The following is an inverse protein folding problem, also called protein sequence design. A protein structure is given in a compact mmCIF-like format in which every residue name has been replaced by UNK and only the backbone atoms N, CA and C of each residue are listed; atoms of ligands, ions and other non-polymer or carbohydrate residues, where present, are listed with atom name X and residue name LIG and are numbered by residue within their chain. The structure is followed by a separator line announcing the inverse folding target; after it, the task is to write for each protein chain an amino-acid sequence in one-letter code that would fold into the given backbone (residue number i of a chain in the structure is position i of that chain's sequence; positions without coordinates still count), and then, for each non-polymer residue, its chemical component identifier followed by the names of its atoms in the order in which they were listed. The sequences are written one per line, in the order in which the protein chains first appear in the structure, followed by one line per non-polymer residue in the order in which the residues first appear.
data_IF_600191535631
#
_entry.id   IF_600191535631
#
_cell.length_a   1.000
_cell.length_b   1.000
_cell.length_c   1.000
_cell.angle_alpha   90.00
_cell.angle_beta   90.00
_cell.angle_gamma   90.00
#
_symmetry.space_group_name_H-M   'P 1'
#
loop_
_entity.id
_entity.type
_entity.pdbx_description
1 polymer ?
#
# COMPACT_ATOMS: atom_id res chain seq x y z
N UNK A 1 12.82 20.52 -21.37
CA UNK A 1 12.94 19.94 -20.75
C UNK A 1 12.40 18.57 -20.29
N UNK A 2 12.22 17.65 -21.43
CA UNK A 2 11.44 16.85 -20.44
C UNK A 2 12.57 15.95 -19.08
N UNK A 3 11.67 16.24 -17.71
CA UNK A 3 12.56 15.60 -16.87
C UNK A 3 12.25 14.31 -16.85
N UNK A 4 13.47 13.46 -17.07
CA UNK A 4 13.34 11.93 -17.61
C UNK A 4 12.70 10.96 -15.91
N UNK A 5 11.94 10.53 -16.44
CA UNK A 5 11.30 10.11 -15.26
C UNK A 5 12.52 9.05 -14.57
N UNK A 6 12.92 8.79 -13.34
CA UNK A 6 13.79 7.50 -13.10
C UNK A 6 13.40 7.43 -11.54
N UNK A 7 14.16 6.29 -11.09
CA UNK A 7 13.95 5.33 -10.13
C UNK A 7 15.40 6.02 -9.38
N UNK A 8 15.46 5.63 -7.99
CA UNK A 8 16.74 5.76 -7.01
C UNK A 8 17.82 4.43 -8.16
N UNK A 9 18.91 4.78 -7.42
CA UNK A 9 19.79 3.91 -8.01
C UNK A 9 20.12 2.34 -6.84
N UNK A 10 18.83 2.24 -6.14
CA UNK A 10 18.64 1.31 -5.00
C UNK A 10 17.69 0.30 -5.78
N UNK A 11 17.13 0.52 -6.73
CA UNK A 11 16.27 0.29 -7.52
C UNK A 11 16.45 -1.11 -7.95
N UNK A 12 15.67 -2.37 -7.21
CA UNK A 12 16.06 -3.81 -7.94
C UNK A 12 15.18 -4.73 -7.74
N UNK A 13 15.25 -5.64 -7.88
CA UNK A 13 14.64 -7.07 -7.96
C UNK A 13 14.70 -7.05 -6.93
N UNK A 14 13.61 -7.83 -5.85
CA UNK A 14 13.84 -8.24 -4.50
C UNK A 14 12.93 -9.50 -4.76
N UNK A 15 13.84 -10.60 -4.09
CA UNK A 15 13.52 -11.94 -4.00
C UNK A 15 12.26 -11.93 -2.90
N UNK A 16 11.39 -11.50 -2.53
CA UNK A 16 10.66 -11.52 -1.53
C UNK A 16 9.10 -11.96 -2.08
N UNK A 17 8.82 -13.21 -1.95
CA UNK A 17 7.26 -13.65 -2.51
C UNK A 17 6.55 -14.51 -1.65
N UNK A 18 5.26 -13.84 -1.35
CA UNK A 18 4.45 -14.57 -0.49
C UNK A 18 3.53 -15.95 -1.40
N UNK A 19 2.85 -16.69 -0.84
CA UNK A 19 1.98 -17.56 -1.24
C UNK A 19 0.67 -16.95 -2.38
N UNK A 20 0.21 -15.88 -2.38
CA UNK A 20 -0.93 -15.38 -2.74
C UNK A 20 -0.03 -14.57 -3.68
N UNK A 21 0.88 -14.47 -3.90
CA UNK A 21 1.83 -14.04 -5.21
C UNK A 21 1.20 -14.46 -6.71
N UNK A 22 0.69 -13.58 -7.73
CA UNK A 22 0.37 -14.22 -8.72
C UNK A 22 -1.50 -14.44 -8.94
N UNK A 23 -2.17 -14.13 -7.38
CA UNK A 23 -3.42 -15.00 -7.24
C UNK A 23 -4.17 -13.34 -7.49
N UNK A 24 -5.45 -13.21 -7.95
CA UNK A 24 -6.64 -12.33 -7.89
C UNK A 24 -7.58 -12.63 -7.64
N UNK A 25 -8.21 -11.72 -6.60
CA UNK A 25 -9.51 -11.96 -6.08
C UNK A 25 -10.07 -10.73 -5.91
N UNK A 26 -11.24 -11.39 -6.45
CA UNK A 26 -12.70 -10.38 -6.47
C UNK A 26 -13.41 -10.12 -5.23
N UNK A 27 -12.80 -8.72 -4.69
CA UNK A 27 -13.42 -8.72 -3.33
C UNK A 27 -14.93 -8.29 -3.26
N UNK A 28 -15.35 -7.09 -4.50
CA UNK A 28 -16.50 -6.71 -4.84
C UNK A 28 -17.00 -6.78 -6.12
N UNK A 29 -17.78 -7.17 -6.97
CA UNK A 29 -18.03 -6.76 -8.41
C UNK A 29 -17.14 -5.53 -9.17
N UNK A 30 -17.05 -4.62 -8.46
CA UNK A 30 -16.04 -3.48 -9.11
C UNK A 30 -14.77 -3.03 -8.00
N UNK A 31 -14.27 -4.35 -7.29
CA UNK A 31 -13.29 -4.26 -6.44
C UNK A 31 -12.34 -5.65 -6.54
N UNK A 32 -11.38 -5.94 -7.16
CA UNK A 32 -10.27 -6.51 -7.81
C UNK A 32 -8.67 -6.50 -7.16
N UNK A 33 -8.37 -7.23 -6.41
CA UNK A 33 -7.18 -7.23 -5.45
C UNK A 33 -6.32 -8.27 -5.99
N UNK A 34 -5.19 -8.29 -6.32
CA UNK A 34 -4.08 -8.51 -7.19
C UNK A 34 -2.68 -8.44 -6.38
N UNK A 35 -2.37 -9.81 -5.81
CA UNK A 35 -1.33 -9.91 -5.12
C UNK A 35 0.60 -9.82 -6.24
N UNK A 36 1.04 -8.96 -6.50
CA UNK A 36 2.59 -8.79 -6.76
C UNK A 36 3.30 -9.07 -5.60
N UNK A 37 4.24 -10.62 -5.74
CA UNK A 37 4.62 -10.92 -4.89
C UNK A 37 4.38 -10.71 -3.35
N UNK A 38 4.50 -9.82 -2.53
CA UNK A 38 4.38 -9.63 -1.47
C UNK A 38 2.99 -8.60 -1.07
N UNK A 39 3.10 -8.08 -1.96
CA UNK A 39 1.70 -6.70 -2.10
C UNK A 39 0.73 -6.71 -2.82
N UNK A 40 0.21 -6.25 -2.42
CA UNK A 40 -1.57 -6.47 -3.26
C UNK A 40 -1.59 -4.61 -4.02
N UNK A 41 -1.94 -4.67 -5.30
CA UNK A 41 -2.78 -3.61 -5.55
C UNK A 41 -3.70 -4.06 -6.30
N UNK A 42 -4.71 -3.10 -6.67
CA UNK A 42 -6.21 -2.75 -6.09
C UNK A 42 -6.54 -2.20 -8.03
N UNK A 43 -7.51 -2.74 -8.07
CA UNK A 43 -8.31 -2.04 -9.09
C UNK A 43 -9.83 -2.69 -8.71
N UNK A 44 -10.04 -0.49 -8.82
CA UNK A 44 -11.56 -0.31 -8.65
C UNK A 44 -12.11 0.43 -10.15
N UNK A 45 -13.14 -0.72 -10.18
CA UNK A 45 -14.24 -0.20 -11.40
C UNK A 45 -14.39 -1.42 -11.97
N UNK A 46 -15.40 -1.67 -12.85
CA UNK A 46 -16.46 -2.82 -13.39
C UNK A 46 -15.52 -3.61 -14.30
N UNK A 47 -15.54 -4.93 -14.41
CA UNK A 47 -14.83 -5.57 -15.38
C UNK A 47 -15.37 -5.35 -16.48
N UNK A 48 -14.84 -5.41 -17.59
CA UNK A 48 -14.67 -5.27 -19.23
C UNK A 48 -15.07 -3.52 -19.11
N UNK A 49 -14.64 -3.18 -18.59
CA UNK A 49 -14.80 -1.39 -19.08
C UNK A 49 -13.86 -0.91 -18.86
N UNK A 50 -14.15 0.76 -19.32
CA UNK A 50 -12.25 1.39 -19.20
C UNK A 50 -12.54 2.49 -18.41
N UNK A 51 -13.41 2.25 -17.88
CA UNK A 51 -13.59 2.95 -16.70
C UNK A 51 -13.07 2.59 -15.19
N UNK A 52 -11.76 2.37 -14.66
CA UNK A 52 -11.21 2.15 -13.49
C UNK A 52 -10.04 2.72 -13.11
N UNK A 53 -9.10 2.52 -12.31
CA UNK A 53 -8.55 2.95 -11.49
C UNK A 53 -7.71 2.36 -10.99
N UNK A 54 -6.56 2.21 -10.55
CA UNK A 54 -5.16 1.41 -10.07
C UNK A 54 -5.11 2.08 -8.92
N UNK A 55 -5.27 1.21 -7.93
CA UNK A 55 -4.01 1.47 -6.56
C UNK A 55 -3.30 0.86 -6.13
N UNK A 56 -2.10 1.47 -6.61
CA UNK A 56 -0.16 1.51 -6.04
C UNK A 56 -0.07 0.38 -6.98
N UNK A 57 1.21 0.07 -7.63
CA UNK A 57 2.08 0.12 -8.67
C UNK A 57 3.21 -1.74 -8.57
N UNK A 58 2.78 -2.10 -7.48
CA UNK A 58 3.63 -2.98 -7.31
C UNK A 58 5.13 -3.18 -6.93
N UNK A 59 5.33 -4.39 -6.64
CA UNK A 59 7.30 -4.21 -6.58
C UNK A 59 7.87 -4.31 -7.85
N UNK A 60 8.91 -3.91 -7.73
CA UNK A 60 10.04 -3.44 -8.75
C UNK A 60 9.52 -4.79 -10.05
N UNK A 61 10.20 -4.06 -11.02
CA UNK A 61 10.09 -4.85 -12.78
C UNK A 61 8.79 -5.51 -12.39
N UNK A 62 7.47 -5.37 -12.25
CA UNK A 62 6.56 -6.33 -11.95
C UNK A 62 5.39 -5.72 -13.24
N UNK A 63 5.41 -4.18 -13.77
CA UNK A 63 4.81 -3.45 -14.92
C UNK A 63 3.81 -4.46 -15.73
N UNK A 64 4.86 -5.10 -16.86
CA UNK A 64 4.27 -6.22 -17.68
C UNK A 64 3.16 -7.34 -16.91
N UNK A 65 3.62 -7.98 -15.46
CA UNK A 65 2.11 -8.52 -14.85
C UNK A 65 1.21 -7.71 -15.04
N UNK A 66 1.31 -6.23 -14.16
CA UNK A 66 -0.07 -5.59 -13.96
C UNK A 66 -1.12 -5.38 -15.16
N UNK A 67 -0.07 -5.32 -16.42
CA UNK A 67 -0.54 -4.79 -17.87
C UNK A 67 -1.19 -6.00 -18.08
N UNK A 68 -0.87 -7.70 -17.61
CA UNK A 68 -1.50 -8.42 -18.12
C UNK A 68 -2.68 -9.07 -17.52
N UNK A 69 -2.42 -8.36 -15.84
CA UNK A 69 -3.61 -8.59 -15.37
C UNK A 69 -4.70 -7.58 -15.24
N UNK A 70 -4.69 -6.38 -16.27
CA UNK A 70 -5.41 -5.16 -16.36
C UNK A 70 -6.26 -6.29 -17.59
N UNK A 71 -5.71 -6.26 -18.72
CA UNK A 71 -6.30 -6.62 -19.42
C UNK A 71 -6.71 -7.74 -19.65
N UNK A 72 -7.18 -9.01 -19.07
CA UNK A 72 -7.37 -9.96 -18.29
C UNK A 72 -8.80 -9.66 -17.78
N UNK A 73 -9.02 -9.00 -17.10
CA UNK A 73 -10.18 -8.15 -15.73
C UNK A 73 -11.01 -7.52 -17.18
N UNK A 74 -10.17 -5.84 -17.74
CA UNK A 74 -10.52 -4.94 -18.48
C UNK A 74 -10.64 -5.09 -19.75
N UNK A 75 -9.86 -5.98 -20.67
CA UNK A 75 -9.76 -6.41 -22.18
C UNK A 75 -8.37 -6.01 -22.73
N UNK A 76 -8.16 -6.42 -23.74
CA UNK A 76 -7.18 -5.49 -24.20
C UNK A 76 -7.01 -4.30 -24.74
N UNK A 77 -5.69 -3.71 -24.38
CA UNK A 77 -5.24 -2.51 -24.65
C UNK A 77 -5.98 -1.39 -23.49
N UNK A 78 -6.82 -2.10 -22.49
CA UNK A 78 -7.28 -1.22 -21.58
C UNK A 78 -6.34 -0.40 -20.91
N UNK A 79 -6.97 0.65 -20.10
CA UNK A 79 -5.79 1.64 -19.40
C UNK A 79 -6.52 2.03 -18.21
N UNK A 80 -6.17 2.21 -17.37
CA UNK A 80 -7.09 2.73 -15.97
C UNK A 80 -6.92 4.35 -15.96
N UNK A 81 -8.21 5.22 -15.75
CA UNK A 81 -8.07 6.61 -16.17
C UNK A 81 -7.00 7.13 -14.86
N UNK A 82 -6.40 6.47 -14.05
CA UNK A 82 -5.14 7.48 -13.18
C UNK A 82 -4.75 6.30 -12.40
N UNK A 83 -3.87 6.70 -11.80
CA UNK A 83 -2.93 5.46 -10.65
C UNK A 83 -3.30 6.66 -9.37
N UNK A 84 -3.50 5.83 -8.43
CA UNK A 84 -3.61 6.39 -6.98
C UNK A 84 -2.38 5.72 -6.19
N UNK A 85 -1.71 6.28 -5.55
CA UNK A 85 -0.38 5.79 -4.29
C UNK A 85 -1.53 5.87 -2.95
N UNK A 86 -1.83 4.76 -2.55
CA UNK A 86 -1.49 4.99 -0.92
C UNK A 86 -0.05 5.36 -0.27
N UNK A 87 0.75 5.48 -0.78
CA UNK A 87 1.83 5.72 -0.38
C UNK A 87 3.24 5.31 -1.05
N UNK A 88 4.59 6.03 -0.82
CA UNK A 88 5.62 5.96 -1.95
C UNK A 88 6.57 4.91 -2.02
N UNK A 89 6.23 3.58 -0.99
CA UNK A 89 7.56 2.86 -0.94
C UNK A 89 8.02 1.95 -2.15
N UNK A 90 9.01 1.35 -2.11
CA UNK A 90 9.26 0.90 -3.54
C UNK A 90 8.39 -0.70 -4.19
N UNK A 91 7.77 -0.99 -3.28
CA UNK A 91 6.54 -2.19 -3.38
C UNK A 91 5.47 -1.35 -3.37
N UNK A 92 5.07 -0.51 -3.40
CA UNK A 92 3.85 0.24 -3.94
C UNK A 92 4.00 1.02 -5.27
N UNK A 93 5.11 1.30 -5.52
CA UNK A 93 5.50 2.27 -6.72
C UNK A 93 6.59 1.74 -7.64
N UNK A 94 6.76 0.16 -7.79
CA UNK A 94 8.21 -0.31 -7.91
C UNK A 94 7.64 -0.66 -9.64
N UNK A 95 6.31 -0.28 -10.22
CA UNK A 95 6.64 -0.96 -11.37
C UNK A 95 6.07 0.61 -12.21
N UNK A 96 5.87 1.48 -11.45
CA UNK A 96 4.96 3.28 -11.77
C UNK A 96 5.20 4.19 -13.03
N UNK A 97 6.76 3.72 -13.67
CA UNK A 97 7.16 4.59 -14.52
C UNK A 97 6.99 4.00 -15.48
N UNK A 98 7.12 2.24 -15.84
CA UNK A 98 6.66 1.89 -16.70
C UNK A 98 5.51 1.66 -16.88
N UNK A 99 4.36 1.77 -16.43
CA UNK A 99 2.68 1.92 -16.42
C UNK A 99 2.65 3.56 -16.75
N UNK A 100 2.98 4.44 -16.08
CA UNK A 100 3.35 5.75 -16.78
C UNK A 100 2.99 6.03 -18.33
N UNK A 101 4.46 5.56 -18.98
CA UNK A 101 5.18 5.27 -19.53
C UNK A 101 4.06 4.58 -20.99
N UNK A 102 3.82 3.62 -20.63
CA UNK A 102 2.67 2.79 -21.84
C UNK A 102 1.15 2.87 -21.53
N UNK A 103 0.62 3.54 -20.33
CA UNK A 103 -1.14 3.88 -20.14
C UNK A 103 -1.15 5.61 -20.33
N UNK A 104 0.27 6.32 -20.03
CA UNK A 104 -0.04 7.82 -20.43
C UNK A 104 -0.91 8.31 -19.80
N UNK A 105 -1.24 8.03 -18.26
CA UNK A 105 -2.62 8.48 -17.10
C UNK A 105 -1.69 9.36 -15.91
N UNK A 106 -2.37 9.97 -15.36
CA UNK A 106 -1.78 10.73 -14.17
C UNK A 106 -1.37 9.55 -12.99
N UNK A 107 -0.74 10.05 -12.16
CA UNK A 107 -0.62 9.42 -10.32
C UNK A 107 -0.95 10.54 -9.90
N UNK A 108 -1.61 10.42 -8.74
CA UNK A 108 -2.65 10.61 -7.70
C UNK A 108 -1.49 10.46 -6.24
N UNK A 109 -0.99 11.11 -5.15
CA UNK A 109 -0.60 10.97 -4.03
C UNK A 109 -0.57 12.00 -2.69
N UNK A 110 -0.53 11.62 -1.69
CA UNK A 110 -1.34 12.93 -1.15
C UNK A 110 0.36 13.40 -0.80
N UNK A 111 0.21 15.10 -0.50
CA UNK A 111 1.29 16.23 -0.68
C UNK A 111 2.08 16.17 -0.05
N UNK A 112 2.13 15.08 1.32
CA UNK A 112 3.38 14.91 1.98
C UNK A 112 4.81 13.73 1.16
N UNK A 113 3.52 13.14 0.88
CA UNK A 113 4.26 11.93 -0.18
C UNK A 113 5.16 12.02 -1.66
N UNK A 114 4.58 13.79 -1.83
CA UNK A 114 5.53 14.35 -3.13
C UNK A 114 7.01 14.18 -2.82
N UNK A 115 7.29 14.77 -2.17
CA UNK A 115 9.18 15.15 -1.95
C UNK A 115 9.88 13.66 -2.44
N UNK A 116 9.22 12.16 -1.84
CA UNK A 116 9.78 11.02 -2.20
C UNK A 116 9.47 10.60 -3.26
N UNK A 117 8.53 11.15 -3.70
CA UNK A 117 8.06 10.90 -5.07
C UNK A 117 8.47 11.83 -6.57
N UNK A 118 9.37 13.06 -6.06
CA UNK A 118 10.01 13.83 -6.76
C UNK A 118 11.41 14.23 -6.54
N UNK A 119 11.95 12.83 -6.56
CA UNK A 119 13.55 13.03 -5.92
C UNK A 119 14.25 14.09 -4.94
N UNK A 120 13.11 14.68 -4.12
CA UNK A 120 13.43 15.82 -3.26
C UNK A 120 14.02 14.82 -1.98
N UNK A 121 13.18 14.32 -1.47
CA UNK A 121 13.75 13.34 -0.03
C UNK A 121 13.76 12.24 -0.08
N UNK A 122 14.71 11.15 0.19
CA UNK A 122 14.56 9.57 0.62
C UNK A 122 13.38 9.36 2.18
N UNK A 123 12.79 7.99 2.12
CA UNK A 123 12.11 7.60 3.02
C UNK A 123 13.25 7.32 4.12
N UNK A 124 13.39 7.50 5.30
CA UNK A 124 14.34 6.87 6.33
C UNK A 124 14.67 5.44 6.07
N UNK A 125 15.71 5.52 6.62
CA UNK A 125 16.46 4.17 6.58
C UNK A 125 15.29 3.01 7.19
N UNK A 126 15.33 1.87 6.56
CA UNK A 126 14.69 1.01 7.11
C UNK A 126 15.04 0.13 8.72
N UNK A 127 14.44 -0.19 9.31
CA UNK A 127 14.87 -0.85 10.91
C UNK A 127 15.47 -2.49 10.68
N UNK A 128 16.34 -2.59 10.52
CA UNK A 128 17.08 -4.10 10.56
C UNK A 128 16.95 -4.55 11.75
N UNK A 129 17.04 -3.70 12.86
CA UNK A 129 17.07 -4.17 14.54
C UNK A 129 15.92 -4.52 15.08
N UNK A 130 15.13 -3.86 14.65
CA UNK A 130 13.22 -4.20 15.00
C UNK A 130 13.22 -6.08 14.83
N UNK A 131 11.87 -5.82 15.93
CA UNK A 131 10.90 -7.04 15.86
C UNK A 131 10.53 -7.40 14.81
N UNK A 132 10.90 -8.16 13.54
CA UNK A 132 10.34 -9.27 13.01
C UNK A 132 10.81 -9.99 11.96
N UNK A 133 12.01 -10.92 12.79
CA UNK A 133 12.46 -11.94 12.17
C UNK A 133 13.50 -11.67 10.78
N UNK A 134 13.18 -12.30 10.14
CA UNK A 134 14.45 -12.56 8.52
C UNK A 134 13.72 -11.32 7.43
N UNK A 135 12.43 -11.06 8.01
CA UNK A 135 12.13 -9.65 6.67
C UNK A 135 12.88 -9.07 6.97
N UNK A 136 13.08 -8.19 8.09
CA UNK A 136 13.55 -6.90 9.41
C UNK A 136 14.61 -7.06 9.28
N UNK A 137 15.62 -8.46 8.83
CA UNK A 137 17.17 -8.34 9.21
C UNK A 137 17.50 -8.21 7.47
N UNK A 138 16.37 -8.39 6.90
CA UNK A 138 16.69 -7.97 5.26
C UNK A 138 16.49 -6.82 4.64
N UNK A 139 15.48 -5.78 5.63
CA UNK A 139 15.11 -4.39 5.18
C UNK A 139 16.33 -3.67 4.45
N UNK A 140 17.59 -3.26 5.35
CA UNK A 140 18.45 -2.87 4.22
C UNK A 140 18.73 -3.08 2.78
N UNK A 141 18.30 -4.17 2.31
CA UNK A 141 18.32 -4.15 0.96
C UNK A 141 17.28 -3.83 0.33
N UNK A 142 16.13 -3.24 0.84
CA UNK A 142 15.12 -2.98 0.08
C UNK A 142 15.37 -1.25 -0.29
N UNK A 143 14.57 -0.78 -1.67
CA UNK A 143 14.94 0.31 -2.03
C UNK A 143 14.48 1.49 -0.83
N UNK A 144 14.92 2.68 -0.53
CA UNK A 144 14.54 3.81 0.49
C UNK A 144 14.40 4.87 -0.34
N UNK A 145 15.57 5.40 -1.73
CA UNK A 145 15.65 6.43 -2.20
C UNK A 145 14.51 6.54 -3.48
N UNK A 146 14.59 8.04 -3.09
CA UNK A 146 13.09 8.78 -3.65
C UNK A 146 13.16 7.99 -5.50
N UNK A 147 12.12 8.56 -5.90
CA UNK A 147 11.77 8.22 -6.97
C UNK A 147 11.27 9.73 -7.56
N UNK A 148 11.57 9.98 -9.17
CA UNK A 148 11.56 11.18 -10.29
C UNK A 148 10.52 11.02 -10.99
N UNK A 149 9.11 11.17 -10.60
CA UNK A 149 7.94 11.27 -11.53
C UNK A 149 7.19 12.54 -11.98
N UNK A 150 8.30 13.50 -12.13
CA UNK A 150 8.30 14.61 -12.62
C UNK A 150 7.22 15.68 -13.01
N UNK A 151 6.35 15.87 -13.42
CA UNK A 151 5.11 16.44 -13.99
C UNK A 151 3.75 15.24 -13.42
N UNK A 152 4.22 13.99 -13.80
CA UNK A 152 3.42 12.83 -13.82
C UNK A 152 2.59 12.39 -12.60
N UNK A 153 2.91 13.04 -11.54
CA UNK A 153 2.61 12.78 -10.11
C UNK A 153 1.93 14.11 -9.46
N UNK A 154 0.52 13.89 -9.20
CA UNK A 154 -0.42 15.15 -8.49
C UNK A 154 -0.68 15.22 -7.42
N UNK A 155 -1.43 15.93 -6.59
CA UNK A 155 -1.42 16.20 -5.25
C UNK A 155 -3.31 15.72 -5.15
N UNK A 156 -3.35 14.80 -4.26
CA UNK A 156 -4.70 14.90 -3.93
C UNK A 156 -5.71 15.80 -3.98
N UNK A 157 -6.78 16.00 -3.86
CA UNK A 157 -7.76 16.80 -3.85
C UNK A 157 -8.04 17.13 -2.14
N UNK A 158 -7.61 18.63 -1.31
CA UNK A 158 -7.36 18.84 -0.23
C UNK A 158 -9.02 18.49 0.54
N UNK A 159 -10.03 18.55 -0.28
CA UNK A 159 -11.00 18.38 0.17
C UNK A 159 -11.57 16.73 0.41
N UNK A 160 -10.62 15.81 0.49
CA UNK A 160 -10.73 14.00 0.47
C UNK A 160 -11.38 13.61 -0.21
N UNK A 161 -11.53 13.96 -2.01
CA UNK A 161 -12.15 13.30 -2.93
C UNK A 161 -11.11 12.70 -3.49
N UNK A 162 -11.02 12.13 -4.06
CA UNK A 162 -10.46 10.97 -5.21
C UNK A 162 -10.98 10.86 -6.39
N UNK A 163 -9.29 11.15 -7.25
CA UNK A 163 -9.88 11.64 -9.08
C UNK A 163 -10.77 10.25 -9.60
N UNK A 164 -11.40 10.14 -10.27
CA UNK A 164 -11.78 9.05 -10.85
C UNK A 164 -12.59 7.86 -9.96
N UNK A 165 -12.54 8.54 -8.97
CA UNK A 165 -13.13 7.17 -7.62
C UNK A 165 -14.34 8.17 -6.97
N UNK A 166 -15.61 8.47 -7.65
CA UNK A 166 -16.49 9.69 -6.95
C UNK A 166 -16.79 9.28 -5.74
N UNK A 167 -17.39 7.84 -5.52
CA UNK A 167 -18.00 6.95 -4.30
C UNK A 167 -16.87 7.29 -3.03
N UNK A 168 -15.26 6.81 -3.57
CA UNK A 168 -14.67 7.31 -2.41
C UNK A 168 -13.85 8.31 -1.88
N UNK A 169 -13.27 8.41 -0.98
CA UNK A 169 -12.85 9.67 -0.14
C UNK A 169 -11.31 8.97 0.33
N UNK A 170 -11.01 9.78 0.21
CA UNK A 170 -9.40 9.30 1.27
C UNK A 170 -9.17 9.40 2.56
N UNK A 171 -8.79 9.28 3.63
CA UNK A 171 -8.18 9.23 4.36
C UNK A 171 -6.93 9.09 5.27
N UNK A 172 -6.63 10.67 5.19
CA UNK A 172 -5.18 10.71 6.00
C UNK A 172 -4.80 9.59 7.21
N UNK A 173 -3.65 8.54 7.12
CA UNK A 173 -3.59 7.31 7.98
C UNK A 173 -2.13 7.83 8.38
N UNK A 174 -1.35 8.73 8.45
CA UNK A 174 0.16 8.73 8.44
C UNK A 174 0.91 7.83 9.68
N UNK A 175 2.00 7.60 9.90
CA UNK A 175 2.21 6.18 10.51
C UNK A 175 3.30 5.94 10.08
N UNK A 176 3.20 4.73 8.68
CA UNK A 176 3.81 3.92 8.43
C UNK A 176 4.92 4.84 7.45
N UNK A 177 4.20 5.81 7.18
CA UNK A 177 4.65 7.12 6.34
C UNK A 177 3.97 8.47 6.85
N UNK A 178 5.06 9.43 6.28
CA UNK A 178 4.21 10.99 6.82
C UNK A 178 3.10 11.37 6.19
N UNK A 179 2.81 10.78 4.45
CA UNK A 179 1.76 11.05 3.82
C UNK A 179 0.98 10.07 3.21
N UNK A 180 1.09 9.01 4.37
CA UNK A 180 0.08 7.23 4.17
C UNK A 180 -1.28 7.79 4.07
N UNK A 181 -2.11 7.26 2.95
CA UNK A 181 -3.64 7.25 2.82
C UNK A 181 -4.37 6.10 3.09
N UNK A 182 -5.90 6.10 3.48
CA UNK A 182 -6.62 5.04 3.00
C UNK A 182 -7.68 5.37 2.67
N UNK A 183 -7.72 4.38 1.45
CA UNK A 183 -9.51 4.78 0.55
C UNK A 183 -10.50 3.95 1.31
N UNK A 184 -11.56 4.86 1.60
CA UNK A 184 -12.87 4.43 2.07
C UNK A 184 -14.19 4.74 0.93
N UNK A 185 -14.68 3.83 0.92
CA UNK A 185 -16.22 3.83 0.35
C UNK A 185 -17.59 3.88 1.18
N UNK A 186 -18.30 4.74 1.54
CA UNK A 186 -19.49 4.74 2.65
C UNK A 186 -20.67 3.94 2.45
N UNK A 187 -20.83 3.73 1.19
CA UNK A 187 -21.94 2.95 0.16
C UNK A 187 -22.04 1.60 1.07
N UNK A 188 -20.88 0.74 0.98
CA UNK A 188 -20.81 -0.26 1.28
C UNK A 188 -19.82 -0.63 2.16
N UNK A 189 -19.24 0.62 2.61
CA UNK A 189 -17.94 0.71 3.91
C UNK A 189 -16.70 -0.17 3.82
N UNK A 190 -16.47 -0.09 2.63
CA UNK A 190 -15.27 -0.95 1.82
C UNK A 190 -13.90 0.04 2.25
N UNK A 191 -13.44 -0.75 2.64
CA UNK A 191 -11.89 -0.11 2.77
C UNK A 191 -10.66 -0.21 2.15
N UNK A 192 -10.12 0.42 1.20
CA UNK A 192 -8.34 0.28 1.13
C UNK A 192 -7.62 0.30 2.24
N UNK A 193 -7.20 -0.04 3.25
CA UNK A 193 -6.53 0.36 4.26
C UNK A 193 -5.03 0.98 3.83
N UNK A 194 -4.08 0.52 2.62
CA UNK A 194 -3.06 0.33 2.47
C UNK A 194 -2.15 -0.34 3.29
N UNK A 195 -0.85 0.34 3.73
CA UNK A 195 -0.31 -0.68 4.81
C UNK A 195 -0.15 0.52 6.47
N UNK A 196 -1.58 1.23 6.56
CA UNK A 196 -1.97 1.62 8.01
C UNK A 196 -2.14 0.21 8.62
N UNK A 197 -2.23 -1.06 8.49
CA UNK A 197 -2.33 -2.25 8.88
C UNK A 197 -2.53 -3.36 8.26
N UNK A 198 -1.92 -4.42 7.96
CA UNK A 198 -1.89 -5.66 6.95
C UNK A 198 -3.08 -6.91 8.07
N UNK A 199 -3.41 -7.77 7.02
CA UNK A 199 -3.91 -8.93 7.43
C UNK A 199 -3.30 -10.26 7.24
N UNK A 200 -1.70 -9.95 7.64
CA UNK A 200 -0.90 -11.19 8.10
C UNK A 200 0.14 -10.75 8.50
N UNK A 201 0.48 -11.86 9.44
CA UNK A 201 1.60 -11.60 10.25
C UNK A 201 3.05 -11.64 9.42
N UNK A 202 3.57 -9.73 9.49
CA UNK A 202 4.82 -9.93 8.51
C UNK A 202 6.33 -10.86 8.92
N UNK A 203 6.21 -12.17 9.87
CA UNK A 203 6.92 -12.94 10.03
C UNK A 203 6.83 -14.15 9.61
N UNK A 204 5.66 -14.63 8.81
CA UNK A 204 5.36 -15.43 8.29
C UNK A 204 5.35 -15.32 6.65
N UNK A 205 5.92 -14.29 6.13
CA UNK A 205 5.88 -13.82 4.57
C UNK A 205 6.74 -14.41 3.71
N UNK A 206 7.25 -15.32 4.43
CA UNK A 206 8.21 -16.77 3.96
C UNK A 206 7.88 -18.11 4.71
N UNK A 207 6.41 -18.38 5.52
CA UNK A 207 6.20 -19.50 6.10
C UNK A 207 4.78 -19.59 6.77
N UNK A 208 3.58 -20.03 6.65
CA UNK A 208 2.98 -21.37 7.39
C UNK A 208 2.46 -21.89 6.68
N UNK A 209 2.93 -23.05 7.45
CA UNK A 209 1.69 -24.39 7.35
C UNK A 209 0.72 -24.51 8.00
N UNK A 210 -0.22 -23.08 8.22
CA UNK A 210 -1.56 -23.17 8.89
C UNK A 210 -1.82 -21.09 8.66
N UNK A 211 -2.77 -21.26 7.55
CA UNK A 211 -3.66 -20.05 6.80
C UNK A 211 -4.38 -19.46 8.44
N UNK A 212 -3.78 -19.02 9.36
CA UNK A 212 -4.80 -18.19 9.99
C UNK A 212 -4.38 -16.87 9.57
N UNK A 213 -5.35 -15.79 8.67
CA UNK A 213 -5.88 -14.86 8.69
C UNK A 213 -6.02 -13.81 10.00
N UNK A 214 -4.87 -12.80 10.07
CA UNK A 214 -4.69 -12.24 11.53
C UNK A 214 -4.52 -10.59 11.09
N UNK A 215 -5.42 -9.83 11.85
CA UNK A 215 -4.78 -8.06 11.77
C UNK A 215 -3.40 -8.20 12.35
N UNK A 216 -2.60 -7.30 11.63
CA UNK A 216 -1.38 -7.02 12.61
C UNK A 216 -1.21 -5.81 12.41
N UNK A 217 -0.42 -4.62 13.08
CA UNK A 217 -0.09 -3.23 12.85
C UNK A 217 0.68 -3.25 11.21
N UNK A 218 1.36 -1.79 11.29
CA UNK A 218 1.45 -1.54 9.44
C UNK A 218 3.47 -2.65 9.99
N UNK A 219 3.61 -2.69 8.94
CA UNK A 219 5.36 -3.04 8.67
C UNK A 219 5.96 -2.30 9.62
N UNK A 220 6.36 -3.21 10.40
CA UNK A 220 7.43 -2.76 11.69
C UNK A 220 8.69 -2.45 11.07
N UNK A 221 9.76 -2.70 10.04
CA UNK A 221 10.92 -2.34 9.62
C UNK A 221 11.36 -1.11 8.93
N UNK A 222 9.44 -0.35 8.40
CA UNK A 222 9.56 0.76 7.48
C UNK A 222 8.71 1.95 8.31
N UNK A 223 7.99 1.31 9.70
CA UNK A 223 7.21 2.36 10.74
C UNK A 223 7.88 3.00 11.48
N UNK A 224 7.09 4.15 11.01
CA UNK A 224 8.56 5.52 11.64
C UNK A 224 7.94 6.46 13.07
N UNK A 225 6.65 6.51 12.61
CA UNK A 225 5.53 7.25 14.00
C UNK A 225 4.68 6.13 14.31
N UNK A 226 4.83 5.06 15.60
CA UNK A 226 4.02 4.87 16.12
C UNK A 226 2.48 5.26 17.03
N UNK A 227 2.69 6.28 17.23
CA UNK A 227 1.82 7.05 17.73
C UNK A 227 0.37 7.81 16.59
N UNK A 228 1.34 8.21 15.36
CA UNK A 228 0.81 8.60 14.41
C UNK A 228 -0.25 7.12 13.91
N UNK A 229 0.20 6.26 13.71
CA UNK A 229 -0.09 4.87 13.45
C UNK A 229 -1.15 4.65 14.52
N UNK A 230 -1.06 4.00 15.32
CA UNK A 230 -2.16 4.00 16.48
C UNK A 230 -3.60 5.05 16.14
N UNK A 231 -3.39 6.16 15.87
CA UNK A 231 -4.27 7.13 15.68
C UNK A 231 -4.94 7.29 14.26
N UNK A 232 -4.34 6.52 13.04
CA UNK A 232 -4.69 6.25 11.96
C UNK A 232 -5.65 4.55 12.27
N UNK A 233 -4.96 3.83 12.89
CA UNK A 233 -5.86 2.62 12.81
C UNK A 233 -6.84 2.59 13.70
N UNK A 234 -7.50 3.87 14.57
CA UNK A 234 -8.55 3.93 15.67
C UNK A 234 -9.54 5.14 14.45
N UNK A 235 -8.69 5.92 13.46
CA UNK A 235 -9.29 6.54 12.41
C UNK A 235 -10.37 5.55 11.97
N UNK A 236 -9.55 4.32 11.36
CA UNK A 236 -10.42 3.62 10.50
C UNK A 236 -11.07 2.53 11.00
N UNK A 237 -11.09 2.07 12.26
CA UNK A 237 -11.81 1.25 12.92
C UNK A 237 -13.57 1.95 12.98
N UNK A 238 -12.79 3.22 13.22
CA UNK A 238 -14.38 4.29 13.49
C UNK A 238 -15.50 4.46 12.60
N UNK A 239 -14.91 4.57 11.15
CA UNK A 239 -15.22 3.88 9.78
C UNK A 239 -16.39 2.72 10.00
N UNK A 240 -16.09 1.70 10.92
CA UNK A 240 -16.33 0.69 10.64
C UNK A 240 -16.75 -0.27 9.45
N UNK A 241 -15.59 -0.44 8.88
CA UNK A 241 -15.59 -1.53 7.52
C UNK A 241 -16.06 -2.55 7.88
N UNK A 242 -16.87 -2.95 6.40
CA UNK A 242 -17.11 -4.41 6.10
C UNK A 242 -16.55 -5.45 5.48
N UNK A 243 -15.71 -4.80 4.52
CA UNK A 243 -14.74 -5.43 3.91
C UNK A 243 -13.33 -4.64 3.72
N UNK A 244 -12.22 -4.96 3.85
CA UNK A 244 -10.90 -4.10 3.86
C UNK A 244 -10.01 -5.43 2.81
N UNK A 245 -9.09 -4.32 2.35
CA UNK A 245 -8.02 -4.78 1.47
C UNK A 245 -6.94 -4.30 2.05
N UNK A 246 -5.74 -4.57 2.19
CA UNK A 246 -4.66 -3.73 3.03
C UNK A 246 -3.23 -3.90 2.16
N UNK A 247 -2.48 -3.60 1.95
CA UNK A 247 -1.11 -3.42 1.36
C UNK A 247 -0.57 -4.88 1.33
N UNK A 248 -0.39 -5.30 2.53
CA UNK A 248 -0.31 -6.83 2.45
C UNK A 248 -1.63 -8.10 3.30
N UNK A 249 -1.40 -9.26 2.70
CA UNK A 249 -1.91 -10.23 3.02
C UNK A 249 -3.39 -10.57 2.41
N UNK A 250 -4.26 -11.29 2.90
CA UNK A 250 -5.62 -11.07 2.15
C UNK A 250 -6.85 -10.42 2.36
N UNK A 251 -7.58 -9.98 1.17
CA UNK A 251 -8.27 -9.10 1.91
C UNK A 251 -9.64 -10.07 2.88
N UNK A 252 -10.36 -9.09 4.31
CA UNK A 252 -10.78 -9.24 4.82
C UNK A 252 -11.92 -8.75 5.31
N UNK A 253 -13.63 -9.51 5.23
CA UNK A 253 -14.46 -9.14 5.74
C UNK A 253 -14.92 -9.43 6.83
N UNK A 254 -16.09 -8.85 6.89
CA UNK A 254 -17.29 -9.18 8.30
C UNK A 254 -17.09 -9.18 9.77
N UNK A 255 -17.85 -9.91 10.42
CA UNK A 255 -17.54 -10.56 11.41
C UNK A 255 -16.07 -10.63 12.57
N UNK A 256 -15.19 -11.10 11.15
CA UNK A 256 -13.97 -11.36 11.31
C UNK A 256 -13.07 -9.79 11.44
N UNK A 257 -13.11 -9.23 10.45
CA UNK A 257 -12.70 -8.13 10.02
C UNK A 257 -13.08 -7.13 11.12
N UNK A 258 -14.23 -7.03 12.09
CA UNK A 258 -15.21 -6.19 12.73
C UNK A 258 -14.35 -6.21 13.86
N UNK A 259 -14.54 -7.67 14.37
CA UNK A 259 -13.20 -7.96 15.60
C UNK A 259 -11.63 -7.97 16.14
N UNK A 260 -11.33 -8.30 14.90
CA UNK A 260 -9.71 -8.18 14.53
C UNK A 260 -9.65 -6.64 14.80
N UNK A 261 -9.98 -5.89 13.76
CA UNK A 261 -9.16 -4.45 14.02
C UNK A 261 -9.88 -3.34 15.38
N UNK A 262 -11.26 -4.06 15.80
CA UNK A 262 -11.47 -3.68 17.24
C UNK A 262 -10.18 -4.42 18.47
N UNK A 263 -9.98 -5.55 18.08
CA UNK A 263 -8.99 -6.08 19.45
C UNK A 263 -7.73 -5.22 18.88
N UNK A 264 -7.26 -4.94 17.13
CA UNK A 264 -6.08 -4.02 16.84
C UNK A 264 -5.86 -3.01 17.47
N UNK A 265 -6.93 -2.15 17.78
CA UNK A 265 -7.13 -0.86 18.45
C UNK A 265 -6.80 -0.71 19.79
N UNK A 266 -7.75 -1.64 20.42
CA UNK A 266 -7.46 -1.98 22.03
C UNK A 266 -6.26 -2.30 22.20
N UNK A 267 -5.41 -2.96 21.79
CA UNK A 267 -4.31 -4.19 21.89
C UNK A 267 -2.95 -3.58 21.16
N UNK A 268 -3.16 -2.52 20.59
CA UNK A 268 -2.50 -1.40 19.08
C UNK A 268 -0.81 -1.85 19.62
N UNK A 269 -0.93 -1.28 21.15
CA UNK A 269 0.45 -1.36 21.90
C UNK A 269 1.32 -2.57 21.77
N UNK A 270 0.41 -3.42 21.93
CA UNK A 270 1.18 -5.19 21.99
C UNK A 270 0.86 -5.83 20.78
N UNK A 271 0.27 -5.53 20.08
CA UNK A 271 0.16 -6.25 18.45
C UNK A 271 1.43 -5.59 17.69
N UNK A 272 0.85 -4.33 17.39
CA UNK A 272 1.90 -3.22 16.07
C UNK A 272 2.69 -2.75 16.66
N UNK A 273 2.84 -2.24 18.11
CA UNK A 273 4.62 -1.95 18.39
C UNK A 273 5.59 -2.42 18.31
N UNK A 274 6.86 -2.79 18.39
CA UNK A 274 7.84 -3.74 18.92
C UNK A 274 8.57 -3.72 19.99
N UNK A 275 9.09 -4.86 20.59
CA UNK A 275 9.03 -4.51 21.59
C UNK A 275 10.74 -3.83 21.75
N UNK A 276 11.43 -3.03 20.94
CA UNK A 276 12.66 -2.81 20.74
C UNK A 276 12.46 -2.52 18.98
N UNK A 277 13.10 -1.34 18.57
CA UNK A 277 13.64 -0.85 17.15
C UNK A 277 14.00 0.44 17.35
N UNK A 278 14.04 0.93 16.18
CA UNK A 278 15.31 2.39 15.88
C UNK A 278 14.25 3.14 16.16
N UNK A 279 12.61 2.74 15.75
CA UNK A 279 11.45 3.69 15.57
C UNK A 279 10.91 3.84 16.58
N UNK A 280 10.91 2.62 17.83
CA UNK A 280 10.12 2.28 19.41
C UNK A 280 10.45 3.65 20.20
N UNK A 281 11.77 3.98 20.24
CA UNK A 281 12.13 5.10 21.68
C UNK A 281 12.36 6.17 21.17
N UNK A 282 11.23 7.69 21.66
CA UNK A 282 11.45 8.63 21.84
C UNK A 282 12.16 9.16 23.08
N UNK A 283 13.37 8.71 23.09
CA UNK A 283 14.35 9.00 24.18
C UNK A 283 15.48 9.47 23.68
N UNK A 284 15.39 9.03 22.42
CA UNK A 284 17.02 9.52 21.27
C UNK A 284 16.19 10.41 20.27
N UNK A 285 16.38 11.11 20.45
CA UNK A 285 16.61 12.67 19.53
C UNK A 285 16.84 13.75 20.16
#
# INVERSE_FOLDING_TARGET
MDNEMNYGSDYKFIPATSIESGHGLEVLPDLFCYTIQIVNICFVGQPHTNDFVLIDAGMPKCANEIISVTEKRFGTNSRPKAIILTHGHFDHVGGIIELIKYWDVPVYAHQMEIPFLTGLQSYPEPDPTVEGGMVAKMSPLFPNEPIDLGNSVKVLPADGTVPHMPEFRWVHTPGHTPGHISLFREKDRTLIAGDAFVTVKQEYLYKVITQEQEISGPPRYLTTDWNAAKESVIKLEKLKPLVTVTGHGIPMSGELLSTSLKTLVKEFDKIAVPDYGKYVDKKIH
#
